data_IF_465474663345
#
_entry.id   IF_465474663345
#
_cell.length_a   1.000
_cell.length_b   1.000
_cell.length_c   1.000
_cell.angle_alpha   90.00
_cell.angle_beta   90.00
_cell.angle_gamma   90.00
#
_symmetry.space_group_name_H-M   'P 1'
#
loop_
_entity.id
_entity.type
_entity.pdbx_description
1 polymer ?
#
# COMPACT_ATOMS: atom_id res chain seq x y z
N UNK A 1 8.38 3.69 3.17
CA UNK A 1 10.44 3.69 3.03
C UNK A 1 10.61 2.40 3.12
N UNK A 2 11.00 1.83 4.74
CA UNK A 2 11.79 1.16 5.62
C UNK A 2 11.75 -0.27 4.59
N UNK A 3 10.08 -0.73 4.53
CA UNK A 3 10.09 -1.74 3.69
C UNK A 3 10.75 -2.13 2.13
N UNK A 4 10.71 -1.23 1.60
CA UNK A 4 11.91 -0.88 0.46
C UNK A 4 13.20 -1.06 0.29
N UNK A 5 13.65 -0.90 1.43
CA UNK A 5 15.22 -0.12 1.48
C UNK A 5 15.64 -1.31 0.91
N UNK A 6 15.35 -2.72 0.95
CA UNK A 6 16.14 -4.18 0.79
C UNK A 6 16.01 -3.94 -0.88
N UNK A 7 15.09 -3.23 -1.83
CA UNK A 7 15.11 -3.59 -2.95
C UNK A 7 16.07 -2.04 -4.10
N UNK A 8 16.34 -2.74 -5.03
CA UNK A 8 16.80 -1.81 -5.97
C UNK A 8 16.08 -1.15 -6.64
N UNK A 9 14.55 -1.04 -6.76
CA UNK A 9 13.34 -0.35 -7.27
C UNK A 9 12.76 0.77 -6.27
N UNK A 10 13.13 1.95 -6.24
CA UNK A 10 12.50 2.85 -5.91
C UNK A 10 11.12 2.20 -5.35
N UNK A 11 10.27 2.67 -4.01
CA UNK A 11 9.49 2.38 -3.75
C UNK A 11 8.32 3.76 -4.22
N UNK A 12 6.91 3.48 -4.48
CA UNK A 12 6.06 4.24 -5.41
C UNK A 12 4.51 4.60 -4.41
N UNK A 13 4.51 5.40 -4.04
CA UNK A 13 2.93 5.80 -3.38
C UNK A 13 2.02 5.95 -4.43
N UNK A 14 1.40 5.30 -5.59
CA UNK A 14 0.36 6.03 -5.95
C UNK A 14 -1.10 6.37 -6.01
N UNK A 15 -1.27 7.57 -6.51
CA UNK A 15 -2.61 8.05 -5.89
C UNK A 15 -3.78 8.01 -7.85
N UNK A 16 -4.63 7.68 -7.41
CA UNK A 16 -5.70 7.99 -8.41
C UNK A 16 -6.65 8.60 -7.82
N UNK A 17 -7.20 9.84 -8.67
CA UNK A 17 -8.54 10.59 -8.45
C UNK A 17 -9.11 10.14 -9.77
N UNK A 18 -10.80 10.57 -8.98
CA UNK A 18 -11.85 10.38 -10.11
C UNK A 18 -12.99 10.76 -9.44
N UNK A 19 -13.50 11.96 -10.10
CA UNK A 19 -14.49 13.10 -9.58
C UNK A 19 -15.44 12.92 -10.58
N UNK A 20 -16.61 12.00 -10.23
CA UNK A 20 -17.59 11.81 -11.48
C UNK A 20 -18.78 12.09 -10.56
N UNK A 21 -19.42 12.51 -9.69
CA UNK A 21 -20.05 13.32 -9.18
C UNK A 21 -20.30 14.58 -8.83
N UNK A 22 -20.59 15.41 -9.84
CA UNK A 22 -20.34 16.74 -9.68
C UNK A 22 -21.22 17.62 -8.56
N UNK A 23 -22.07 17.18 -8.17
CA UNK A 23 -23.25 17.24 -7.08
C UNK A 23 -22.95 17.04 -5.92
N UNK A 24 -22.04 16.66 -5.80
CA UNK A 24 -21.55 15.93 -4.40
C UNK A 24 -19.96 15.63 -3.93
N UNK A 25 -19.46 17.00 -4.49
CA UNK A 25 -18.04 17.23 -4.27
C UNK A 25 -17.32 16.44 -2.72
N UNK A 26 -18.25 16.83 -1.77
CA UNK A 26 -18.03 16.29 -0.13
C UNK A 26 -17.65 14.88 -0.22
N UNK A 27 -18.41 14.30 -0.59
CA UNK A 27 -18.77 12.98 -0.79
C UNK A 27 -17.49 12.27 -1.28
N UNK A 28 -16.82 12.22 -0.95
CA UNK A 28 -15.25 10.74 -1.12
C UNK A 28 -15.30 9.53 -0.95
N UNK A 29 -15.12 8.63 -1.51
CA UNK A 29 -14.99 7.20 -1.21
C UNK A 29 -13.04 6.91 -1.40
N UNK A 30 -12.75 6.50 -0.11
CA UNK A 30 -11.22 6.24 -0.15
C UNK A 30 -11.16 4.59 -0.40
N UNK A 31 -10.51 4.77 -1.61
CA UNK A 31 -9.51 2.77 -1.34
C UNK A 31 -8.40 2.61 -1.13
N UNK A 32 -7.27 1.85 -0.61
CA UNK A 32 -6.27 1.54 -0.66
C UNK A 32 -5.85 0.33 -0.68
N UNK A 33 -4.64 0.08 -1.64
CA UNK A 33 -4.52 -1.63 -2.05
C UNK A 33 -2.78 -1.65 -1.70
N UNK A 34 -2.74 -2.85 -0.55
CA UNK A 34 -1.06 -3.17 -0.48
C UNK A 34 -0.66 -3.77 -1.91
N UNK A 35 0.63 -3.15 -1.99
CA UNK A 35 1.37 -3.28 -3.23
C UNK A 35 2.59 -4.01 -3.55
N UNK A 36 2.96 -4.81 -2.75
CA UNK A 36 3.91 -5.64 -2.24
C UNK A 36 4.12 -6.34 -3.88
N UNK A 37 4.62 -5.94 -4.73
CA UNK A 37 5.18 -6.71 -5.98
C UNK A 37 5.84 -7.71 -6.12
N UNK A 38 7.04 -8.01 -5.18
CA UNK A 38 7.57 -9.31 -4.77
C UNK A 38 7.87 -9.18 -3.20
N UNK A 39 7.24 -10.13 -2.34
CA UNK A 39 7.82 -10.28 -0.92
C UNK A 39 8.25 -11.61 -0.75
N UNK A 40 9.98 -11.60 -0.27
CA UNK A 40 10.58 -12.45 0.49
C UNK A 40 10.41 -13.22 1.73
N UNK A 41 9.78 -11.68 2.25
CA UNK A 41 9.41 -12.04 4.08
C UNK A 41 10.93 -11.04 4.11
N UNK A 42 12.10 -10.43 3.49
CA UNK A 42 12.91 -9.42 4.46
C UNK A 42 14.29 -10.74 4.79
N UNK A 43 14.43 -10.01 6.49
CA UNK A 43 15.64 -10.62 7.16
C UNK A 43 14.57 -11.86 7.98
N UNK A 44 13.37 -11.71 7.83
CA UNK A 44 12.28 -12.81 8.25
C UNK A 44 11.84 -13.32 6.82
N UNK A 45 13.43 -14.19 6.50
CA UNK A 45 13.06 -14.66 5.01
C UNK A 45 11.84 -15.74 4.91
N UNK A 46 11.13 -16.13 3.93
CA UNK A 46 10.13 -17.27 3.89
C UNK A 46 10.88 -18.51 3.81
N UNK A 47 10.45 -19.47 3.89
CA UNK A 47 10.72 -20.77 3.09
C UNK A 47 10.21 -20.46 1.47
N UNK A 48 11.16 -21.42 0.97
CA UNK A 48 11.02 -21.91 -0.87
C UNK A 48 9.69 -21.72 -1.09
N UNK A 49 8.98 -22.70 -0.71
CA UNK A 49 7.82 -23.09 -1.16
C UNK A 49 6.57 -21.91 -0.78
N UNK A 50 6.66 -21.17 0.38
CA UNK A 50 5.86 -19.87 0.51
C UNK A 50 6.70 -18.67 -0.48
N UNK A 51 7.71 -18.50 -0.94
CA UNK A 51 7.55 -18.00 -1.97
C UNK A 51 7.40 -17.72 -3.29
N UNK A 52 7.08 -19.06 -3.65
CA UNK A 52 6.94 -19.18 -5.15
C UNK A 52 5.91 -18.20 -5.80
N UNK A 53 4.48 -18.10 -4.83
CA UNK A 53 3.37 -17.43 -4.93
C UNK A 53 3.75 -15.97 -5.08
N UNK A 54 4.57 -15.25 -4.19
CA UNK A 54 4.83 -14.12 -3.70
C UNK A 54 4.71 -12.27 -4.66
N UNK A 55 4.37 -13.17 -5.92
CA UNK A 55 4.33 -12.03 -6.88
C UNK A 55 2.70 -11.52 -6.55
N UNK A 56 1.96 -12.54 -6.42
CA UNK A 56 0.63 -12.33 -5.81
C UNK A 56 0.21 -11.08 -4.85
N UNK A 57 1.38 -10.51 -4.20
CA UNK A 57 1.68 -9.59 -2.72
C UNK A 57 0.77 -8.61 -3.20
N UNK A 58 0.48 -8.39 -4.14
CA UNK A 58 0.15 -6.90 -4.34
C UNK A 58 -1.01 -7.23 -4.64
N UNK A 59 -2.31 -8.34 -4.44
CA UNK A 59 -3.42 -8.35 -4.85
C UNK A 59 -4.49 -7.09 -4.70
N UNK A 60 -4.07 -6.57 -3.27
CA UNK A 60 -4.81 -5.48 -2.82
C UNK A 60 -4.76 -4.62 -3.65
N UNK A 61 -3.51 -4.00 -4.03
CA UNK A 61 -3.46 -3.02 -5.31
C UNK A 61 -4.03 -3.58 -6.45
N UNK A 62 -3.53 -4.82 -7.19
CA UNK A 62 -4.36 -4.89 -8.23
C UNK A 62 -5.62 -4.69 -8.07
N UNK A 63 -6.53 -5.29 -7.51
CA UNK A 63 -8.41 -5.24 -7.28
C UNK A 63 -8.72 -3.45 -6.98
N UNK A 64 -7.57 -2.90 -6.44
CA UNK A 64 -7.92 -1.84 -6.02
C UNK A 64 -8.05 -0.71 -7.69
N UNK A 65 -6.63 -0.82 -8.11
CA UNK A 65 -6.33 -0.25 -9.88
C UNK A 65 -7.80 -1.06 -10.81
N UNK A 66 -8.03 -2.40 -10.94
CA UNK A 66 -9.05 -3.00 -11.33
C UNK A 66 -10.00 -2.15 -11.11
N UNK A 67 -10.48 -2.06 -9.61
CA UNK A 67 -11.83 -0.94 -9.36
C UNK A 67 -11.91 0.54 -10.09
N UNK A 68 -10.69 0.76 -10.02
CA UNK A 68 -10.59 2.59 -10.77
C UNK A 68 -10.86 2.27 -12.32
N UNK A 69 -10.45 1.46 -12.95
CA UNK A 69 -10.16 1.58 -14.21
C UNK A 69 -11.55 1.54 -14.34
N UNK A 70 -12.26 0.16 -13.90
CA UNK A 70 -14.25 0.56 -14.47
C UNK A 70 -14.92 1.30 -13.87
N UNK A 71 -14.46 1.94 -13.02
CA UNK A 71 -15.34 3.02 -12.14
C UNK A 71 -15.11 4.38 -13.37
N UNK A 72 -13.74 4.38 -13.49
CA UNK A 72 -13.30 5.53 -14.65
C UNK A 72 -13.82 5.02 -16.28
N UNK A 73 -13.51 4.33 -16.52
CA UNK A 73 -14.48 3.65 -18.01
C UNK A 73 -15.66 3.55 -18.38
N UNK A 74 -16.84 3.50 -17.14
CA UNK A 74 -18.19 3.62 -16.88
C UNK A 74 -18.38 4.85 -16.74
N UNK A 75 -18.32 6.04 -16.55
CA UNK A 75 -18.22 7.29 -16.05
C UNK A 75 -19.55 7.06 -15.22
N UNK A 76 -18.65 6.28 -13.94
CA UNK A 76 -20.10 6.26 -12.72
C UNK A 76 -19.74 7.92 -11.88
N UNK A 77 -21.20 8.21 -11.48
CA UNK A 77 -21.19 8.97 -10.78
C UNK A 77 -21.25 8.94 -9.18
N UNK A 78 -20.37 9.25 -8.85
CA UNK A 78 -19.54 8.50 -8.12
C UNK A 78 -17.92 9.65 -7.58
N UNK A 79 -17.58 9.76 -6.48
CA UNK A 79 -15.77 10.27 -6.00
C UNK A 79 -15.29 9.48 -5.43
N UNK A 80 -14.19 9.29 -6.08
CA UNK A 80 -13.36 8.35 -5.68
C UNK A 80 -11.92 8.30 -6.00
N UNK A 81 -11.34 8.27 -4.58
CA UNK A 81 -9.73 8.67 -4.49
C UNK A 81 -9.07 7.12 -4.02
N UNK A 82 -8.02 6.82 -4.85
CA UNK A 82 -7.13 5.60 -4.46
C UNK A 82 -5.98 5.38 -4.38
N UNK A 83 -5.43 5.06 -3.38
CA UNK A 83 -3.91 4.97 -2.85
C UNK A 83 -3.54 3.39 -2.48
N UNK A 84 -2.06 3.53 -3.73
CA UNK A 84 -1.54 2.43 -3.32
C UNK A 84 -0.09 2.75 -2.92
N UNK A 85 0.41 1.94 -2.60
CA UNK A 85 1.54 1.18 -1.34
C UNK A 85 2.08 0.52 -2.29
N UNK A 86 2.96 0.46 -3.66
CA UNK A 86 3.69 0.27 -4.45
C UNK A 86 5.31 -0.30 -4.18
N UNK A 87 6.14 -1.54 -3.54
CA UNK A 87 7.01 -2.08 -3.28
C UNK A 87 7.66 -3.36 -3.50
N UNK A 88 8.73 -3.85 -3.08
CA UNK A 88 9.16 -4.97 -2.74
C UNK A 88 9.73 -5.34 -1.43
N UNK A 89 9.74 -6.16 -0.85
CA UNK A 89 10.32 -6.81 0.51
C UNK A 89 11.20 -7.56 -0.01
N UNK A 90 12.69 -7.09 -0.26
CA UNK A 90 13.54 -7.83 -0.28
C UNK A 90 14.57 -8.29 0.89
N UNK A 91 15.37 -9.13 1.11
CA UNK A 91 16.56 -9.26 1.80
C UNK A 91 17.37 -8.78 0.73
N UNK A 92 18.30 -7.81 1.38
CA UNK A 92 19.94 -7.02 1.07
C UNK A 92 20.74 -6.28 2.31
N UNK A 93 21.45 -6.16 1.85
CA UNK A 93 22.63 -5.05 3.18
C UNK A 93 21.91 -4.09 3.84
N UNK A 94 21.20 -3.27 2.57
CA UNK A 94 20.46 -2.09 3.29
C UNK A 94 18.69 -2.73 3.62
N UNK A 95 18.43 -3.83 3.70
CA UNK A 95 16.95 -4.00 4.28
C UNK A 95 16.97 -3.59 5.48
N UNK A 96 15.98 -3.08 6.42
CA UNK A 96 15.03 -3.07 7.68
C UNK A 96 15.25 -4.59 8.56
N UNK A 97 15.50 -4.04 9.66
CA UNK A 97 15.89 -5.72 10.57
C UNK A 97 14.97 -5.72 11.54
N UNK A 98 14.36 -6.85 12.43
CA UNK A 98 14.08 -7.28 13.35
C UNK A 98 14.97 -6.64 14.81
N UNK A 99 13.82 -5.49 15.68
CA UNK A 99 14.19 -4.95 16.22
C UNK A 99 14.90 -3.33 16.16
N UNK A 100 14.51 -3.28 14.83
CA UNK A 100 14.67 -2.31 14.56
C UNK A 100 13.51 -1.17 14.84
N UNK A 101 13.35 0.38 15.82
CA UNK A 101 12.27 1.49 15.76
C UNK A 101 12.61 2.36 14.13
N UNK A 102 11.28 1.96 13.49
CA UNK A 102 11.09 2.83 12.26
C UNK A 102 9.78 4.06 12.89
N UNK A 103 9.93 5.30 11.87
CA UNK A 103 8.89 6.01 11.97
C UNK A 103 7.98 5.30 10.60
N UNK A 104 6.37 6.09 11.08
CA UNK A 104 5.08 6.13 10.34
C UNK A 104 5.23 7.51 9.57
N UNK A 105 4.52 7.54 8.52
CA UNK A 105 3.59 9.08 8.30
C UNK A 105 3.01 9.73 9.33
N UNK A 106 2.09 8.57 10.22
CA UNK A 106 1.72 9.60 11.68
C UNK A 106 2.44 9.92 12.91
N UNK A 107 3.68 9.61 12.62
CA UNK A 107 4.48 10.57 13.49
C UNK A 107 4.29 9.35 14.65
N UNK A 108 4.10 8.14 14.23
CA UNK A 108 4.62 6.89 15.51
C UNK A 108 5.52 6.56 15.56
N UNK A 109 5.83 5.86 16.13
CA UNK A 109 7.12 4.95 16.26
C UNK A 109 7.01 3.07 15.98
N UNK A 110 7.30 2.40 15.33
CA UNK A 110 7.15 0.90 15.50
C UNK A 110 8.44 0.09 15.62
N UNK A 111 8.21 -0.96 16.06
CA UNK A 111 9.02 -2.01 16.79
C UNK A 111 9.23 -2.85 15.34
N UNK A 112 10.08 -3.40 14.96
CA UNK A 112 10.06 -4.44 13.60
C UNK A 112 9.96 -5.75 14.85
N UNK A 113 9.46 -6.40 14.82
CA UNK A 113 9.47 -8.07 15.18
C UNK A 113 9.90 -9.09 14.40
N UNK A 114 9.32 -8.85 13.11
CA UNK A 114 9.02 -9.52 11.83
C UNK A 114 9.01 -8.87 10.81
N UNK A 115 9.88 -9.20 9.67
CA UNK A 115 9.70 -8.05 8.37
C UNK A 115 9.19 -8.52 7.55
N UNK A 116 8.31 -9.91 7.72
CA UNK A 116 7.38 -10.68 7.15
C UNK A 116 6.00 -10.01 7.53
N UNK A 117 5.71 -9.04 8.57
CA UNK A 117 4.54 -8.34 8.53
C UNK A 117 4.81 -6.81 7.89
N UNK A 118 5.01 -6.93 6.84
CA UNK A 118 5.24 -6.22 5.87
C UNK A 118 4.25 -5.17 5.46
N UNK A 119 3.50 -5.50 5.21
CA UNK A 119 2.11 -4.86 4.03
C UNK A 119 1.47 -3.74 4.91
N UNK A 120 1.19 -4.73 6.27
CA UNK A 120 0.50 -3.43 7.27
C UNK A 120 1.83 -2.06 7.80
N UNK A 121 2.53 -2.27 7.46
CA UNK A 121 3.67 -0.81 7.32
C UNK A 121 3.52 -0.58 6.24
N UNK A 122 3.38 -0.89 5.23
CA UNK A 122 2.67 0.01 3.71
C UNK A 122 1.55 0.67 3.99
N UNK A 123 0.45 0.01 4.37
CA UNK A 123 -0.86 -0.05 4.60
C UNK A 123 -1.36 1.15 5.61
N UNK A 124 -0.11 1.08 6.82
CA UNK A 124 -0.61 2.67 7.79
C UNK A 124 -0.04 3.65 7.21
N UNK A 125 1.29 3.79 6.27
CA UNK A 125 1.26 5.32 5.64
C UNK A 125 0.56 5.42 4.43
N UNK A 126 0.03 4.72 3.56
CA UNK A 126 -0.87 4.75 2.70
C UNK A 126 -2.84 5.16 3.31
N UNK A 127 -2.97 4.77 4.19
CA UNK A 127 -4.41 5.04 4.80
C UNK A 127 -4.11 6.41 5.66
N UNK A 128 -3.20 6.86 6.29
CA UNK A 128 -2.70 8.01 6.54
C UNK A 128 -2.46 8.89 5.60
N UNK A 129 -2.12 9.16 4.41
CA UNK A 129 -1.96 9.97 3.31
C UNK A 129 -3.54 10.03 2.69
N UNK A 130 -4.10 8.67 2.53
CA UNK A 130 -5.23 9.13 2.65
C UNK A 130 -6.40 9.92 3.35
N UNK A 131 -6.64 9.63 4.51
CA UNK A 131 -6.98 10.30 5.40
C UNK A 131 -6.68 11.97 5.56
N UNK A 132 -5.58 12.16 5.49
CA UNK A 132 -4.77 13.41 6.41
C UNK A 132 -4.22 14.43 4.76
N UNK A 133 -4.36 14.02 3.49
CA UNK A 133 -3.85 14.08 2.38
C UNK A 133 -5.10 14.13 1.71
N UNK A 134 -5.96 13.23 1.39
CA UNK A 134 -7.06 13.50 0.67
C UNK A 134 -7.91 13.68 1.11
N UNK A 135 -8.69 13.80 2.48
CA UNK A 135 -9.48 14.04 3.12
C UNK A 135 -10.93 13.55 2.81
N UNK A 136 -10.64 11.90 2.75
CA UNK A 136 -11.87 10.82 2.23
C UNK A 136 -12.84 11.04 3.50
N UNK A 137 -14.17 10.51 3.41
CA UNK A 137 -14.99 10.39 4.24
C UNK A 137 -15.11 8.88 4.49
N UNK A 138 -14.72 7.93 3.69
CA UNK A 138 -15.12 6.57 3.84
C UNK A 138 -13.61 5.79 3.46
N UNK A 139 -13.10 4.83 4.08
CA UNK A 139 -12.15 4.15 3.79
C UNK A 139 -11.86 3.02 3.99
N UNK A 140 -12.02 1.85 2.85
CA UNK A 140 -11.61 0.58 2.70
C UNK A 140 -10.14 0.72 2.12
N UNK A 141 -9.28 -0.57 2.92
CA UNK A 141 -8.29 -1.43 2.50
C UNK A 141 -8.33 -2.78 1.94
N UNK A 142 -7.45 -2.61 1.03
CA UNK A 142 -7.53 -3.79 0.69
C UNK A 142 -5.88 -4.41 0.52
N UNK A 143 -6.02 -5.57 0.96
CA UNK A 143 -4.48 -6.53 1.39
C UNK A 143 -4.45 -7.67 0.89
#
# INVERSE_FOLDING_TARGET
>A
YNVAKGSAKEPKLIVMRYFGDKDNNDKVLGLVGKGLTYDSGGYSIKPTDSMMDMKNDMGGAASVIGAMSIIAKRQLKINVIAVVAACENLISGEAYKPGEVIGSMAGKTIEIVNTDAEGRLTLVDAVHYLINNENVDEGIDLA
#
